data_IF_036291435897
#
_entry.id   IF_036291435897
#
_cell.length_a   1.000
_cell.length_b   1.000
_cell.length_c   1.000
_cell.angle_alpha   90.00
_cell.angle_beta   90.00
_cell.angle_gamma   90.00
#
_symmetry.space_group_name_H-M   'P 1'
#
loop_
_entity.id
_entity.type
_entity.pdbx_description
1 polymer ?
#
# COMPACT_ATOMS: atom_id res chain seq x y z
N UNK A 1 -8.97 -22.92 0.54
CA UNK A 1 -9.97 -22.37 0.03
C UNK A 1 -10.56 -21.18 0.94
N UNK A 2 -10.95 -21.84 2.16
CA UNK A 2 -12.09 -20.14 3.20
C UNK A 2 -10.77 -19.01 2.93
N UNK A 3 -10.09 -19.38 3.76
CA UNK A 3 -9.36 -18.05 3.73
C UNK A 3 -8.73 -17.33 2.22
N UNK A 4 -8.37 -17.91 1.03
CA UNK A 4 -8.65 -17.25 -0.01
C UNK A 4 -9.98 -16.39 -0.35
N UNK A 5 -11.32 -17.22 -0.57
CA UNK A 5 -12.26 -16.48 -0.60
C UNK A 5 -12.96 -15.66 0.46
N UNK A 6 -12.21 -15.73 1.30
CA UNK A 6 -12.79 -15.07 2.59
C UNK A 6 -11.82 -13.35 2.08
N UNK A 7 -10.52 -13.45 2.22
CA UNK A 7 -9.65 -12.27 1.65
C UNK A 7 -9.77 -11.84 0.35
N UNK A 8 -10.22 -12.40 -0.84
CA UNK A 8 -10.40 -11.83 -2.28
C UNK A 8 -11.93 -10.79 -1.73
N UNK A 9 -12.94 -11.25 -1.31
CA UNK A 9 -13.90 -10.34 -1.43
C UNK A 9 -13.65 -9.31 -0.16
N UNK A 10 -13.00 -9.44 1.00
CA UNK A 10 -12.42 -8.31 2.04
C UNK A 10 -11.22 -7.14 1.25
N UNK A 11 -11.05 -7.67 0.73
CA UNK A 11 -9.97 -7.16 -0.21
C UNK A 11 -10.89 -5.79 -0.83
N UNK A 12 -11.53 -7.05 -1.91
CA UNK A 12 -12.60 -5.74 -2.68
C UNK A 12 -13.37 -4.58 -1.67
N UNK A 13 -14.06 -4.95 -0.38
CA UNK A 13 -14.12 -4.32 0.10
C UNK A 13 -13.53 -3.17 0.80
N UNK A 14 -12.31 -2.95 1.01
CA UNK A 14 -11.18 -2.22 1.31
C UNK A 14 -10.94 -1.54 0.43
N UNK A 15 -11.16 -1.76 -0.71
CA UNK A 15 -10.87 -0.82 -1.90
C UNK A 15 -11.96 0.57 -2.11
N UNK A 16 -13.39 -0.13 -1.98
CA UNK A 16 -14.43 0.69 -1.51
C UNK A 16 -14.39 1.36 -0.52
N UNK A 17 -13.89 1.37 0.50
CA UNK A 17 -13.50 1.74 1.67
C UNK A 17 -12.52 3.27 1.25
N UNK A 18 -11.43 2.40 1.09
CA UNK A 18 -10.32 3.79 0.03
C UNK A 18 -10.87 4.67 -0.67
N UNK A 19 -11.87 4.60 -1.79
CA UNK A 19 -12.34 5.00 -2.58
C UNK A 19 -13.80 6.09 -1.62
N UNK A 20 -14.33 5.34 -0.86
CA UNK A 20 -15.35 6.14 0.00
C UNK A 20 -15.38 7.09 0.59
N UNK A 21 -13.65 6.93 1.82
CA UNK A 21 -13.24 7.94 2.55
C UNK A 21 -12.95 9.37 2.33
N UNK A 22 -12.29 9.41 1.81
CA UNK A 22 -11.65 10.60 0.93
C UNK A 22 -13.28 11.42 0.06
N UNK A 23 -14.03 10.37 -0.74
CA UNK A 23 -14.92 10.90 -1.22
C UNK A 23 -16.18 11.50 -0.29
N UNK A 24 -16.57 11.31 0.58
CA UNK A 24 -17.63 11.35 1.85
C UNK A 24 -17.04 13.06 2.63
N UNK A 25 -15.44 12.79 2.71
CA UNK A 25 -15.16 14.15 3.73
C UNK A 25 -15.34 15.16 2.44
N UNK A 26 -14.52 14.74 1.13
CA UNK A 26 -14.70 16.00 0.22
C UNK A 26 -15.63 16.52 0.01
N UNK A 27 -16.78 15.31 -0.01
CA UNK A 27 -18.45 16.23 -0.41
C UNK A 27 -19.05 17.20 0.60
N UNK A 28 -18.63 16.53 1.83
CA UNK A 28 -18.86 17.30 2.88
C UNK A 28 -18.21 18.63 3.34
N UNK A 29 -16.82 18.48 2.90
CA UNK A 29 -16.40 19.82 3.54
C UNK A 29 -15.83 21.07 2.08
N UNK A 30 -15.44 20.35 0.94
CA UNK A 30 -14.83 20.42 -0.22
C UNK A 30 -12.81 20.83 0.30
N UNK A 31 -13.05 19.90 1.34
CA UNK A 31 -11.39 20.19 1.78
C UNK A 31 -10.23 19.61 1.30
N UNK A 32 -9.35 20.32 0.70
CA UNK A 32 -8.37 19.22 -0.15
C UNK A 32 -7.19 18.75 1.33
N UNK A 33 -7.04 19.53 2.19
CA UNK A 33 -6.39 19.23 3.45
C UNK A 33 -6.76 18.10 4.58
N UNK A 34 -8.65 18.11 4.21
CA UNK A 34 -9.50 17.10 5.27
C UNK A 34 -9.17 15.97 4.55
N UNK A 35 -9.36 15.93 2.96
CA UNK A 35 -9.43 14.87 2.35
C UNK A 35 -8.17 13.91 1.85
N UNK A 36 -6.62 14.68 1.82
CA UNK A 36 -5.65 14.31 2.07
C UNK A 36 -5.56 13.35 3.75
N UNK A 37 -5.74 14.17 5.06
CA UNK A 37 -5.57 13.47 6.26
C UNK A 37 -6.75 12.55 6.03
N UNK A 38 -7.41 12.28 5.80
CA UNK A 38 -7.96 10.55 5.47
C UNK A 38 -7.11 9.57 4.93
N UNK A 39 -6.64 10.34 3.99
CA UNK A 39 -5.79 8.77 3.31
C UNK A 39 -4.17 9.07 4.20
N UNK A 40 -3.70 9.84 4.59
CA UNK A 40 -2.59 9.84 5.85
C UNK A 40 -3.41 8.97 7.11
N UNK A 41 -4.39 9.17 7.56
CA UNK A 41 -4.92 8.30 9.16
C UNK A 41 -5.28 6.97 8.14
N UNK A 42 -5.14 6.58 7.21
CA UNK A 42 -5.41 4.88 7.13
C UNK A 42 -4.03 4.43 6.91
N UNK A 43 -2.88 5.08 6.83
CA UNK A 43 -1.42 4.58 6.48
C UNK A 43 -0.86 4.99 7.75
N UNK A 44 -0.98 6.11 8.78
CA UNK A 44 -0.55 6.18 9.89
C UNK A 44 -0.52 4.85 11.08
N UNK A 45 -1.34 4.05 11.36
CA UNK A 45 -1.62 2.67 11.63
C UNK A 45 -0.25 1.62 11.77
N UNK A 46 0.38 1.71 10.46
CA UNK A 46 1.47 1.00 9.71
C UNK A 46 2.61 1.62 10.09
N UNK A 47 2.45 2.71 10.91
CA UNK A 47 3.87 3.49 11.33
C UNK A 47 3.81 2.94 12.73
N UNK A 48 2.51 3.59 13.53
CA UNK A 48 2.55 3.75 14.94
C UNK A 48 2.99 1.56 15.64
N UNK A 49 1.91 0.81 14.84
CA UNK A 49 1.65 -0.68 15.49
C UNK A 49 2.13 -1.41 14.66
N UNK A 50 3.21 -1.07 13.23
CA UNK A 50 2.83 -2.30 12.01
C UNK A 50 4.56 -3.03 12.87
N UNK A 51 5.39 -2.25 13.54
CA UNK A 51 6.07 -3.40 14.17
C UNK A 51 5.64 -4.29 15.82
N UNK A 52 4.66 -3.34 16.32
CA UNK A 52 4.28 -4.11 17.89
C UNK A 52 3.25 -4.83 17.32
N UNK A 53 2.31 -5.32 16.15
CA UNK A 53 1.01 -6.06 15.55
C UNK A 53 1.82 -7.40 15.12
N UNK A 54 2.75 -7.34 14.85
CA UNK A 54 3.77 -8.94 15.06
C UNK A 54 4.21 -9.82 15.95
N UNK A 55 4.78 -9.36 17.10
CA UNK A 55 4.66 -9.27 18.68
C UNK A 55 3.79 -9.86 18.97
N UNK A 56 1.98 -8.81 18.83
CA UNK A 56 1.24 -8.74 19.43
C UNK A 56 0.52 -10.37 19.06
N UNK A 57 0.72 -10.54 17.77
CA UNK A 57 -0.21 -11.82 17.12
C UNK A 57 0.49 -13.21 17.16
N UNK A 58 1.60 -12.56 17.56
CA UNK A 58 2.56 -14.43 18.24
C UNK A 58 2.21 -14.79 19.51
N UNK A 59 1.02 -13.68 20.14
CA UNK A 59 0.81 -14.29 21.50
C UNK A 59 -0.57 -15.13 21.60
N UNK A 60 -1.08 -14.32 20.41
CA UNK A 60 -2.36 -15.08 20.46
C UNK A 60 -2.77 -15.98 19.60
N UNK A 61 -3.80 -16.61 19.59
CA UNK A 61 -3.99 -17.44 18.25
C UNK A 61 -4.66 -16.79 16.93
N UNK A 62 -3.77 -16.91 15.78
CA UNK A 62 -3.39 -16.48 14.94
C UNK A 62 -5.33 -16.02 13.60
N UNK A 63 -5.87 -17.02 14.07
CA UNK A 63 -7.08 -17.38 13.54
C UNK A 63 -8.11 -16.41 14.30
N UNK A 64 -8.16 -16.28 15.39
CA UNK A 64 -9.37 -15.77 16.62
C UNK A 64 -8.68 -14.48 16.55
N UNK A 65 -7.73 -13.95 16.11
CA UNK A 65 -7.07 -12.29 15.97
C UNK A 65 -7.78 -11.84 14.57
N UNK A 66 -7.36 -12.82 13.50
CA UNK A 66 -7.94 -12.17 12.12
C UNK A 66 -9.66 -12.67 11.88
N UNK A 67 -10.35 -13.12 12.93
CA UNK A 67 -11.83 -12.94 13.09
C UNK A 67 -12.55 -12.09 13.87
N UNK A 68 -11.49 -12.02 14.61
CA UNK A 68 -11.81 -10.38 16.12
C UNK A 68 -11.44 -9.18 14.81
N UNK A 69 -10.35 -8.88 14.36
CA UNK A 69 -10.26 -7.68 13.68
C UNK A 69 -11.15 -7.73 12.25
N UNK A 70 -11.64 -8.62 12.14
CA UNK A 70 -12.52 -8.65 10.57
C UNK A 70 -14.35 -8.60 11.02
N UNK A 71 -14.68 -8.60 12.28
CA UNK A 71 -15.66 -8.06 13.08
C UNK A 71 -15.63 -6.84 13.75
N UNK A 72 -14.35 -6.49 14.06
CA UNK A 72 -14.11 -4.98 14.29
C UNK A 72 -14.37 -4.14 13.70
N UNK A 73 -13.74 -4.61 12.25
CA UNK A 73 -13.88 -3.69 10.92
C UNK A 73 -15.26 -3.67 10.84
N UNK A 74 -15.89 -4.63 10.52
CA UNK A 74 -17.20 -4.54 9.97
C UNK A 74 -17.98 -3.98 11.05
N UNK A 75 -18.07 -3.79 12.35
CA UNK A 75 -18.38 -2.88 12.49
C UNK A 75 -18.10 -1.66 12.89
N UNK A 76 -17.04 -1.24 12.96
CA UNK A 76 -16.76 -0.07 12.27
C UNK A 76 -17.35 0.51 11.39
N UNK A 77 -17.05 -0.10 10.48
CA UNK A 77 -17.31 0.05 8.90
C UNK A 77 -19.18 0.71 8.68
N UNK A 78 -19.65 -0.01 9.69
CA UNK A 78 -21.22 0.12 9.68
C UNK A 78 -21.51 1.68 10.57
N UNK A 79 -20.71 1.84 11.31
CA UNK A 79 -20.50 3.24 11.92
C UNK A 79 -20.63 4.16 11.21
N UNK A 80 -19.55 4.21 10.45
CA UNK A 80 -19.16 5.05 9.32
C UNK A 80 -20.40 6.04 8.89
N UNK A 81 -21.23 5.50 8.04
CA UNK A 81 -22.26 6.33 7.83
C UNK A 81 -23.25 6.87 8.26
N UNK A 82 -23.27 6.07 9.50
CA UNK A 82 -24.12 7.02 10.69
C UNK A 82 -23.95 8.08 11.62
N UNK A 83 -22.07 8.09 11.30
CA UNK A 83 -21.71 9.36 12.23
C UNK A 83 -21.63 10.50 11.44
N UNK A 84 -21.59 9.97 9.79
CA UNK A 84 -20.70 10.92 8.91
C UNK A 84 -21.76 12.25 8.71
N UNK A 85 -23.09 12.12 8.92
CA UNK A 85 -24.17 13.62 8.92
C UNK A 85 -24.07 14.35 10.07
N UNK A 86 -23.31 13.99 11.24
CA UNK A 86 -23.51 14.87 12.62
C UNK A 86 -21.92 14.89 13.01
N UNK A 87 -20.34 14.12 12.76
CA UNK A 87 -19.53 14.45 13.24
C UNK A 87 -18.27 13.83 12.47
N UNK A 88 -17.97 14.89 11.91
CA UNK A 88 -16.45 14.74 10.76
C UNK A 88 -15.45 14.28 11.68
N UNK A 89 -15.15 14.88 12.62
CA UNK A 89 -13.79 14.47 13.28
C UNK A 89 -14.36 12.59 13.82
N UNK A 90 -15.00 12.51 13.77
CA UNK A 90 -15.41 10.99 14.23
C UNK A 90 -14.92 10.01 13.15
N UNK A 91 -15.48 10.43 11.37
CA UNK A 91 -15.37 9.70 10.34
C UNK A 91 -14.17 9.37 10.56
N UNK A 92 -12.85 10.80 11.05
CA UNK A 92 -11.51 10.15 11.24
C UNK A 92 -10.95 9.47 11.52
N UNK A 93 -11.59 9.31 13.18
CA UNK A 93 -11.31 8.23 14.19
C UNK A 93 -11.77 7.04 13.90
N UNK A 94 -12.55 6.93 13.03
CA UNK A 94 -13.07 5.32 12.20
C UNK A 94 -12.27 5.14 11.56
N UNK A 95 -11.89 6.13 10.41
CA UNK A 95 -10.80 5.56 9.44
C UNK A 95 -9.52 4.69 10.06
N UNK A 96 -8.91 5.91 10.92
CA UNK A 96 -7.78 5.12 11.60
C UNK A 96 -7.93 3.71 12.28
N UNK A 97 -9.52 3.58 13.17
CA UNK A 97 -9.41 2.64 13.99
C UNK A 97 -9.52 0.97 12.71
N UNK A 98 -10.14 1.81 11.91
CA UNK A 98 -10.40 0.28 10.87
C UNK A 98 -9.12 0.26 10.26
N UNK A 99 -8.51 1.00 9.56
CA UNK A 99 -6.62 0.73 9.05
C UNK A 99 -6.52 0.20 10.43
N UNK A 100 -6.45 0.44 11.57
CA UNK A 100 -5.56 -0.27 12.54
C UNK A 100 -5.75 -1.69 12.78
N UNK A 101 -7.10 -1.84 12.44
CA UNK A 101 -7.69 -3.77 12.51
C UNK A 101 -7.16 -4.43 11.54
N UNK A 102 -6.94 -3.42 10.21
CA UNK A 102 -5.52 -4.55 9.55
C UNK A 102 -4.01 -4.41 9.40
N UNK A 103 -3.81 -3.48 10.30
CA UNK A 103 -2.09 -3.75 10.53
C UNK A 103 -1.78 -4.98 11.53
N UNK A 104 -3.00 -5.28 12.47
CA UNK A 104 -3.16 -6.28 13.07
C UNK A 104 -3.60 -7.81 12.19
N UNK A 105 -4.35 -7.60 11.36
CA UNK A 105 -4.81 -8.83 10.46
C UNK A 105 -3.77 -9.32 9.68
N UNK A 106 -2.69 -8.71 9.25
CA UNK A 106 -1.88 -9.06 7.94
C UNK A 106 -0.69 -9.60 8.77
N UNK A 107 0.17 -9.71 9.76
CA UNK A 107 1.05 -10.51 10.31
C UNK A 107 0.50 -11.74 11.09
N UNK A 108 -0.51 -11.60 11.41
CA UNK A 108 -1.73 -13.05 11.62
C UNK A 108 -2.29 -13.90 10.43
N UNK A 109 -1.92 -13.58 9.01
CA UNK A 109 -2.72 -13.91 7.71
C UNK A 109 -1.29 -14.33 7.32
N UNK A 110 -0.05 -13.61 7.08
CA UNK A 110 1.14 -13.92 6.97
C UNK A 110 1.28 -15.39 7.34
N UNK A 111 1.57 -15.36 8.36
CA UNK A 111 1.99 -16.46 9.73
C UNK A 111 1.18 -17.52 9.55
N UNK A 112 -0.27 -17.18 8.92
CA UNK A 112 -1.08 -19.03 9.25
C UNK A 112 -0.93 -19.52 8.22
N UNK A 113 -0.61 -18.87 6.97
CA UNK A 113 -0.20 -19.84 5.69
C UNK A 113 0.18 -20.87 5.95
N UNK A 114 1.87 -20.74 6.32
CA UNK A 114 2.77 -22.20 6.38
C UNK A 114 1.73 -23.10 7.77
N UNK A 115 1.35 -22.69 8.74
CA UNK A 115 0.45 -23.40 9.54
C UNK A 115 -0.53 -24.36 9.03
N UNK A 116 -0.99 -23.91 8.01
CA UNK A 116 -2.73 -24.65 7.22
C UNK A 116 -2.30 -24.95 5.86
N UNK A 117 -1.15 -24.88 5.29
CA UNK A 117 -0.53 -25.53 3.73
C UNK A 117 0.48 -26.65 4.39
N UNK A 118 0.25 -27.85 3.32
CA UNK A 118 1.20 -28.55 3.57
C UNK A 118 2.68 -27.79 2.90
N UNK A 119 4.03 -28.30 3.60
CA UNK A 119 5.25 -27.86 3.01
C UNK A 119 5.40 -27.86 1.55
N UNK A 120 4.96 -29.00 0.94
CA UNK A 120 5.21 -29.45 -1.07
C UNK A 120 3.96 -28.74 -1.11
N UNK A 121 2.86 -28.01 -0.60
CA UNK A 121 2.15 -27.01 -1.37
C UNK A 121 2.02 -25.55 -1.40
N UNK A 122 3.19 -24.98 -0.65
CA UNK A 122 3.42 -23.47 -0.04
C UNK A 122 3.70 -22.65 -1.55
N UNK A 123 4.31 -23.61 -2.08
CA UNK A 123 4.83 -22.87 -3.77
C UNK A 123 3.32 -21.87 -4.42
N UNK A 124 2.95 -23.47 -4.47
CA UNK A 124 1.20 -23.20 -5.28
C UNK A 124 0.40 -22.26 -4.60
N UNK A 125 0.38 -22.10 -3.38
CA UNK A 125 -0.47 -21.59 -2.17
C UNK A 125 -0.01 -19.93 -2.11
N UNK A 126 0.97 -19.92 -2.28
CA UNK A 126 1.43 -18.44 -2.34
C UNK A 126 1.18 -17.70 -3.81
N UNK A 127 2.06 -18.46 -4.73
CA UNK A 127 1.40 -18.01 -6.18
C UNK A 127 -0.14 -17.70 -5.85
N UNK A 128 -0.90 -18.60 -5.79
CA UNK A 128 -2.46 -18.29 -5.80
C UNK A 128 -2.46 -16.96 -4.70
N UNK A 129 -2.67 -16.79 -3.91
CA UNK A 129 -2.08 -15.60 -3.19
C UNK A 129 -1.76 -14.23 -4.07
N UNK A 130 -1.03 -14.45 -4.33
CA UNK A 130 0.06 -13.28 -5.29
C UNK A 130 -1.22 -13.22 -6.17
N UNK A 131 -1.51 -13.84 -6.85
CA UNK A 131 -2.61 -14.08 -8.21
C UNK A 131 -4.01 -13.31 -7.61
N UNK A 132 -4.46 -13.57 -6.68
CA UNK A 132 -6.28 -13.03 -5.99
C UNK A 132 -5.83 -11.59 -5.70
N UNK A 133 -4.38 -11.22 -4.91
CA UNK A 133 -3.76 -10.09 -4.68
C UNK A 133 -3.96 -9.42 -6.11
N UNK A 134 -3.31 -9.56 -6.67
CA UNK A 134 -3.27 -8.59 -8.25
C UNK A 134 -4.59 -8.81 -9.07
N UNK A 135 -5.54 -9.90 -8.79
CA UNK A 135 -6.63 -9.49 -9.96
C UNK A 135 -7.29 -8.44 -8.13
N UNK A 136 -7.47 -8.57 -6.79
CA UNK A 136 -8.11 -7.92 -6.17
C UNK A 136 -7.24 -6.44 -6.87
N UNK A 137 -6.60 -6.31 -6.71
CA UNK A 137 -6.16 -4.46 -7.30
C UNK A 137 -6.65 -4.46 -7.74
N UNK A 138 -6.88 -4.64 -9.37
CA UNK A 138 -6.96 -4.57 -10.43
C UNK A 138 -8.88 -4.25 -10.49
N UNK A 139 -9.24 -5.36 -10.19
CA UNK A 139 -11.15 -5.24 -10.23
C UNK A 139 -11.62 -4.38 -8.88
N UNK A 140 -10.62 -4.40 -7.68
CA UNK A 140 -10.97 -3.90 -6.96
C UNK A 140 -11.39 -2.55 -7.11
N UNK A 141 -10.23 -1.72 -7.54
CA UNK A 141 -10.07 -0.17 -7.59
C UNK A 141 -11.13 0.25 -9.01
N UNK A 142 -11.55 -0.53 -10.26
CA UNK A 142 -12.29 -0.50 -10.96
C UNK A 142 -13.56 -0.85 -10.31
N UNK A 143 -13.98 -1.52 -9.88
CA UNK A 143 -15.49 -1.66 -8.62
C UNK A 143 -15.25 -0.73 -8.00
N UNK A 144 -14.36 -0.39 -6.89
CA UNK A 144 -14.50 0.70 -5.94
C UNK A 144 -15.69 1.95 -6.62
N UNK A 145 -14.54 2.19 -8.13
CA UNK A 145 -14.95 3.59 -8.44
C UNK A 145 -16.43 3.76 -8.73
N UNK A 146 -16.90 2.77 -9.52
CA UNK A 146 -17.81 2.55 -9.93
C UNK A 146 -19.20 2.55 -8.93
N UNK A 147 -18.74 1.48 -7.68
CA UNK A 147 -19.82 1.12 -7.05
C UNK A 147 -20.05 2.32 -6.22
N UNK A 148 -19.15 3.52 -5.89
CA UNK A 148 -19.07 4.54 -4.83
C UNK A 148 -20.19 5.45 -5.85
N UNK A 149 -19.58 5.95 -6.93
CA UNK A 149 -20.42 6.76 -7.93
C UNK A 149 -21.92 6.32 -7.93
N UNK A 150 -22.21 5.18 -8.35
CA UNK A 150 -23.42 4.68 -8.65
C UNK A 150 -24.19 4.46 -7.50
N UNK A 151 -24.12 4.04 -6.27
CA UNK A 151 -24.97 3.16 -5.34
C UNK A 151 -24.83 4.54 -4.22
N UNK A 152 -23.95 5.02 -3.34
CA UNK A 152 -23.63 5.94 -2.50
C UNK A 152 -22.70 5.54 -1.63
N UNK A 153 -21.88 6.89 -1.04
CA UNK A 153 -20.94 6.43 0.00
C UNK A 153 -21.06 5.59 1.18
N UNK A 154 -22.48 5.22 1.57
CA UNK A 154 -23.33 4.56 2.86
C UNK A 154 -23.27 3.34 2.06
N UNK A 155 -23.59 3.06 1.31
CA UNK A 155 -23.87 1.64 0.89
C UNK A 155 -22.30 1.04 0.42
N UNK A 156 -21.26 1.77 -0.12
CA UNK A 156 -20.03 0.86 -0.30
C UNK A 156 -19.53 0.57 1.48
N UNK A 157 -19.98 1.82 2.12
CA UNK A 157 -19.46 1.24 3.66
C UNK A 157 -20.27 -0.10 3.98
N UNK A 158 -21.40 -0.27 3.41
CA UNK A 158 -22.06 -1.30 4.25
C UNK A 158 -22.02 -2.86 3.42
N UNK A 159 -21.56 -2.40 1.71
CA UNK A 159 -20.73 -3.56 1.49
C UNK A 159 -19.25 -3.88 1.73
N UNK A 160 -18.60 -2.77 2.33
CA UNK A 160 -17.36 -3.39 2.84
C UNK A 160 -17.45 -3.98 4.36
N UNK A 161 -18.17 -3.61 5.18
CA UNK A 161 -18.55 -4.18 6.02
C UNK A 161 -19.29 -5.57 6.01
N UNK A 162 -19.96 -5.80 5.25
CA UNK A 162 -21.05 -7.52 4.95
C UNK A 162 -18.93 -8.34 4.01
N UNK A 163 -18.30 -7.83 3.62
CA UNK A 163 -17.15 -7.84 3.14
C UNK A 163 -16.08 -8.92 4.54
N UNK A 164 -16.32 -7.88 5.47
CA UNK A 164 -15.42 -7.98 6.63
C UNK A 164 -16.31 -9.32 7.58
N UNK A 165 -17.42 -9.06 7.57
CA UNK A 165 -18.33 -10.69 8.03
C UNK A 165 -17.85 -11.36 7.17
N UNK A 166 -18.61 -11.64 5.92
CA UNK A 166 -17.90 -12.69 5.37
C UNK A 166 -16.53 -13.21 4.97
N UNK A 167 -15.76 -12.14 5.29
CA UNK A 167 -14.09 -12.87 5.72
C UNK A 167 -14.29 -13.63 7.13
N UNK A 168 -14.84 -12.91 8.07
CA UNK A 168 -14.87 -13.83 9.57
C UNK A 168 -15.04 -15.04 9.54
N UNK A 169 -16.63 -15.02 8.83
CA UNK A 169 -17.05 -16.45 8.76
C UNK A 169 -16.11 -17.72 8.50
N UNK A 170 -15.61 -16.88 6.90
CA UNK A 170 -14.67 -18.03 6.32
C UNK A 170 -13.58 -18.11 7.08
N UNK A 171 -13.43 -17.27 7.99
CA UNK A 171 -11.93 -17.49 8.64
C UNK A 171 -12.31 -18.00 10.26
N UNK A 172 -13.74 -18.26 10.89
CA UNK A 172 -13.97 -18.88 12.14
C UNK A 172 -14.61 -20.74 11.30
N UNK A 173 -14.69 -20.56 10.05
CA UNK A 173 -15.02 -22.17 9.69
C UNK A 173 -13.46 -22.92 9.45
N UNK A 174 -12.43 -21.99 8.98
CA UNK A 174 -11.28 -22.91 8.77
C UNK A 174 -10.88 -23.87 10.46
N UNK A 175 -10.74 -24.98 9.99
CA UNK A 175 -10.21 -26.17 11.26
C UNK A 175 -8.47 -25.84 11.39
N UNK A 176 -8.38 -25.08 12.32
CA UNK A 176 -6.79 -24.86 12.84
C UNK A 176 -6.77 -24.98 14.68
N UNK A 177 -5.36 -25.48 14.63
CA UNK A 177 -5.02 -25.79 15.66
C UNK A 177 -3.88 -25.36 16.17
N UNK A 178 -4.15 -23.81 17.16
CA UNK A 178 -2.58 -23.63 17.27
C UNK A 178 -1.47 -24.22 17.51
N UNK A 179 -0.49 -24.03 17.03
CA UNK A 179 0.89 -24.59 17.89
C UNK A 179 0.92 -24.04 19.12
N UNK A 180 1.12 -24.83 20.27
CA UNK A 180 1.63 -24.29 21.38
C UNK A 180 2.87 -23.37 21.33
N UNK A 181 3.22 -22.53 21.70
CA UNK A 181 4.20 -21.41 21.49
C UNK A 181 4.54 -21.56 23.38
N UNK A 182 5.70 -21.40 23.41
CA UNK A 182 6.52 -20.66 24.50
C UNK A 182 5.98 -18.95 24.50
N UNK A 183 5.75 -18.18 25.38
CA UNK A 183 5.83 -16.93 25.07
C UNK A 183 7.23 -16.31 24.82
N UNK A 184 7.37 -15.71 23.94
CA UNK A 184 8.96 -15.24 23.53
C UNK A 184 8.41 -13.37 24.65
N UNK A 185 9.38 -14.09 25.70
CA UNK A 185 9.29 -12.82 26.68
C UNK A 185 10.58 -11.71 26.50
N UNK A 186 10.83 -11.09 25.20
CA UNK A 186 11.67 -10.11 25.04
C UNK A 186 11.15 -8.77 23.82
N UNK A 187 10.05 -8.95 23.16
CA UNK A 187 10.47 -8.04 21.94
C UNK A 187 10.15 -6.95 21.69
N UNK A 188 9.46 -6.16 23.30
CA UNK A 188 9.33 -4.46 22.76
C UNK A 188 10.62 -3.76 23.28
N UNK A 189 11.44 -4.53 24.22
CA UNK A 189 12.77 -3.40 24.60
C UNK A 189 13.97 -3.82 23.18
N UNK A 190 13.22 -4.85 22.38
CA UNK A 190 14.51 -5.42 21.20
C UNK A 190 14.35 -4.13 20.29
N UNK A 191 12.68 -3.79 19.68
CA UNK A 191 12.38 -3.04 18.51
C UNK A 191 12.96 -1.75 18.31
N UNK A 192 13.15 -0.85 19.53
CA UNK A 192 13.91 0.74 19.31
C UNK A 192 15.66 0.08 18.81
N UNK A 193 15.99 -1.07 19.53
CA UNK A 193 17.57 -1.29 19.33
C UNK A 193 17.96 -1.87 18.17
N UNK A 194 16.48 -2.87 17.86
CA UNK A 194 16.97 -3.52 16.36
C UNK A 194 16.99 -2.31 15.20
N UNK A 195 15.73 -1.53 15.47
CA UNK A 195 15.62 -0.29 14.15
C UNK A 195 17.09 0.75 14.30
N UNK A 196 17.79 0.81 15.60
CA UNK A 196 18.93 1.53 15.31
C UNK A 196 20.13 0.46 14.95
N UNK A 197 20.07 -0.68 14.79
CA UNK A 197 21.14 -1.87 14.26
C UNK A 197 21.19 -1.41 13.19
N UNK A 198 19.47 -1.89 12.05
CA UNK A 198 18.97 -1.87 10.81
C UNK A 198 19.85 -0.59 10.06
N UNK A 199 19.48 0.57 11.17
CA UNK A 199 19.81 2.18 10.70
C UNK A 199 21.26 2.52 10.62
N UNK A 200 21.99 1.79 11.71
CA UNK A 200 22.85 1.81 11.94
C UNK A 200 23.69 1.23 10.21
N UNK A 201 23.69 -0.19 10.58
CA UNK A 201 24.11 -1.21 8.88
C UNK A 201 24.22 -0.31 7.53
N UNK A 202 22.79 0.22 7.54
CA UNK A 202 21.99 1.23 6.40
C UNK A 202 23.05 2.23 5.50
N UNK A 203 23.38 3.05 6.98
CA UNK A 203 24.54 4.29 6.94
C UNK A 203 25.76 4.09 6.71
N UNK A 204 26.45 2.47 7.12
CA UNK A 204 27.70 2.33 7.07
C UNK A 204 28.10 1.61 5.76
N UNK A 205 26.84 1.07 5.05
CA UNK A 205 27.01 0.41 3.60
C UNK A 205 26.74 1.53 2.28
N UNK A 206 27.45 1.88 1.68
CA UNK A 206 26.97 3.20 0.64
C UNK A 206 26.08 2.83 -0.12
N UNK A 207 26.01 1.62 -0.77
CA UNK A 207 25.30 0.75 -1.85
C UNK A 207 23.75 0.92 -1.19
N UNK A 208 23.36 0.10 0.13
CA UNK A 208 22.20 0.22 0.60
C UNK A 208 21.57 1.55 1.41
N UNK A 209 22.48 2.42 1.66
CA UNK A 209 22.17 3.68 2.04
C UNK A 209 21.39 4.58 0.78
N UNK A 210 22.76 4.54 -0.69
CA UNK A 210 22.21 4.90 -1.75
C UNK A 210 20.21 4.39 -2.73
N UNK A 211 20.84 2.96 -2.27
CA UNK A 211 19.31 2.21 -2.84
C UNK A 211 17.90 2.67 -1.94
N UNK A 212 18.23 3.03 -0.47
CA UNK A 212 17.39 3.19 0.75
C UNK A 212 17.02 4.45 0.61
N UNK A 213 17.72 5.31 -0.19
CA UNK A 213 17.08 7.23 -0.51
C UNK A 213 16.54 6.88 -1.85
N UNK A 214 16.78 6.05 -2.61
CA UNK A 214 15.89 5.88 -3.92
C UNK A 214 15.06 5.62 -3.30
N UNK A 215 14.56 4.22 -2.79
CA UNK A 215 13.54 3.88 -2.45
C UNK A 215 12.29 5.18 -1.67
N UNK A 216 12.73 5.68 -0.43
CA UNK A 216 12.33 6.84 -0.23
C UNK A 216 11.97 7.57 -0.94
N UNK A 217 12.53 8.70 -1.96
CA UNK A 217 12.48 9.80 -2.61
C UNK A 217 10.79 8.87 -3.81
N UNK A 218 11.11 7.52 -4.18
CA UNK A 218 9.91 6.81 -4.77
C UNK A 218 8.76 6.52 -3.90
N UNK A 219 9.03 6.18 -2.70
CA UNK A 219 7.70 6.00 -1.85
C UNK A 219 7.00 7.75 -1.56
N UNK A 220 7.63 8.09 -1.14
CA UNK A 220 7.42 9.94 -1.08
C UNK A 220 6.34 10.68 -2.56
N UNK A 221 7.36 10.08 -3.80
CA UNK A 221 6.32 10.53 -4.95
C UNK A 221 4.98 9.69 -4.74
N UNK A 222 5.06 8.44 -4.68
CA UNK A 222 4.02 7.50 -4.61
C UNK A 222 2.59 8.03 -3.81
N UNK A 223 3.23 7.93 -2.74
CA UNK A 223 2.69 8.66 -1.47
C UNK A 223 1.66 9.76 -1.69
N UNK A 224 2.57 10.83 -2.34
CA UNK A 224 2.35 12.29 -3.19
C UNK A 224 1.03 12.21 -3.77
N UNK A 225 1.38 11.09 -5.34
CA UNK A 225 0.25 11.10 -5.84
C UNK A 225 -0.67 10.52 -5.31
N UNK A 226 -1.45 10.08 -4.53
CA UNK A 226 -2.48 9.42 -3.85
C UNK A 226 -3.55 9.78 -4.06
N UNK A 227 -3.31 11.31 -3.13
CA UNK A 227 -4.26 12.20 -3.18
C UNK A 227 -4.43 13.01 -4.44
N UNK A 228 -3.30 13.22 -5.00
CA UNK A 228 -3.24 14.01 -6.20
C UNK A 228 -4.19 13.40 -7.37
N UNK A 229 -3.48 12.15 -7.91
CA UNK A 229 -4.59 11.25 -8.62
C UNK A 229 -6.56 11.50 -8.12
N UNK A 230 -6.78 11.63 -7.19
CA UNK A 230 -8.22 11.96 -6.56
C UNK A 230 -8.99 13.65 -6.49
N UNK A 231 -8.02 14.35 -6.75
CA UNK A 231 -8.02 15.61 -7.07
C UNK A 231 -7.98 15.54 -8.53
N UNK A 232 -7.18 15.21 -8.99
CA UNK A 232 -6.92 15.36 -10.79
C UNK A 232 -8.63 14.73 -11.47
N UNK A 233 -9.23 13.62 -10.67
CA UNK A 233 -10.28 13.34 -11.59
C UNK A 233 -11.19 13.84 -11.55
N UNK A 234 -11.45 14.54 -10.03
CA UNK A 234 -12.86 14.91 -9.42
C UNK A 234 -12.59 16.78 -9.70
N UNK A 235 -11.23 17.71 -9.29
CA UNK A 235 -11.38 18.50 -9.44
C UNK A 235 -11.23 19.22 -10.69
N UNK A 236 -10.04 18.58 -11.03
CA UNK A 236 -9.14 19.09 -12.67
C UNK A 236 -10.03 18.54 -13.52
N UNK A 237 -10.37 17.19 -13.90
CA UNK A 237 -11.08 16.76 -14.76
C UNK A 237 -12.59 16.19 -14.70
N UNK A 238 -13.34 17.10 -13.37
CA UNK A 238 -14.90 17.51 -13.12
C UNK A 238 -15.35 15.85 -13.69
N UNK A 239 -15.00 14.66 -12.78
CA UNK A 239 -15.02 13.60 -13.06
C UNK A 239 -15.63 13.56 -11.54
N UNK A 240 -15.55 12.01 -11.37
CA UNK A 240 -16.35 11.44 -10.02
C UNK A 240 -15.64 10.34 -9.68
N UNK A 241 -15.73 9.57 -8.73
CA UNK A 241 -15.15 8.45 -8.25
C UNK A 241 -14.62 7.11 -9.07
N UNK A 242 -15.54 6.93 -10.37
CA UNK A 242 -15.07 6.57 -11.55
C UNK A 242 -14.03 6.65 -11.89
N UNK A 243 -13.70 8.21 -11.79
CA UNK A 243 -12.68 8.37 -12.93
C UNK A 243 -11.45 8.45 -12.12
N UNK A 244 -10.99 8.09 -10.89
CA UNK A 244 -10.48 8.09 -9.90
C UNK A 244 -10.21 6.40 -9.68
N UNK A 245 -11.61 5.85 -10.04
CA UNK A 245 -10.97 4.17 -10.03
C UNK A 245 -10.33 3.33 -11.17
N UNK A 246 -10.47 4.21 -12.18
CA UNK A 246 -10.38 4.13 -13.54
C UNK A 246 -8.38 4.17 -13.78
N UNK A 247 -8.22 5.11 -13.04
CA UNK A 247 -7.15 5.54 -13.04
C UNK A 247 -6.11 4.57 -12.40
N UNK A 248 -6.42 3.91 -11.00
CA UNK A 248 -5.81 3.11 -10.12
C UNK A 248 -5.77 2.20 -10.58
N UNK A 249 -7.22 1.66 -11.49
CA UNK A 249 -7.11 0.29 -12.09
C UNK A 249 -5.94 0.48 -12.88
N UNK A 250 -6.21 1.17 -14.22
CA UNK A 250 -4.95 1.33 -15.06
C UNK A 250 -3.49 1.45 -14.49
N UNK A 251 -3.07 1.92 -13.44
CA UNK A 251 -1.82 1.99 -12.64
C UNK A 251 -1.92 0.39 -12.20
N UNK A 252 -2.58 -0.56 -11.32
CA UNK A 252 -2.30 -2.18 -11.27
C UNK A 252 -2.70 -2.57 -12.56
N UNK A 253 -3.26 -2.81 -13.73
CA UNK A 253 -3.07 -3.20 -14.94
C UNK A 253 -1.30 -2.83 -15.99
N UNK A 254 -1.02 -2.08 -15.39
CA UNK A 254 0.27 -1.27 -15.82
C UNK A 254 1.33 -2.58 -14.85
N UNK A 255 0.92 -2.68 -13.56
CA UNK A 255 1.86 -2.99 -12.29
C UNK A 255 2.37 -4.67 -12.70
N UNK A 256 1.09 -4.87 -13.01
CA UNK A 256 0.64 -6.93 -13.21
C UNK A 256 1.78 -6.95 -14.45
N UNK A 257 1.34 -6.07 -15.90
CA UNK A 257 2.16 -5.96 -16.91
C UNK A 257 3.90 -5.87 -16.72
N UNK A 258 3.74 -4.91 -16.31
CA UNK A 258 5.20 -4.79 -15.76
C UNK A 258 6.23 -5.88 -14.74
N UNK A 259 5.26 -6.75 -14.00
CA UNK A 259 5.68 -8.06 -12.98
C UNK A 259 5.90 -8.72 -14.29
N UNK A 260 5.03 -9.17 -15.09
CA UNK A 260 5.07 -10.58 -15.88
C UNK A 260 6.09 -10.05 -17.02
N UNK A 261 6.55 -8.99 -17.73
CA UNK A 261 7.48 -8.51 -18.39
C UNK A 261 8.65 -8.98 -17.85
N UNK A 262 9.03 -8.46 -16.39
CA UNK A 262 10.28 -8.36 -15.86
C UNK A 262 10.65 -10.10 -15.59
N UNK A 263 9.63 -10.62 -15.03
CA UNK A 263 9.70 -11.95 -14.48
C UNK A 263 10.75 -13.17 -16.29
N UNK A 264 9.94 -12.14 -18.05
CA UNK A 264 10.63 -12.56 -18.70
C UNK A 264 11.90 -12.63 -19.22
N UNK A 265 12.19 -11.32 -19.24
CA UNK A 265 13.44 -10.35 -19.12
C UNK A 265 14.59 -10.92 -17.69
N UNK A 266 14.19 -11.22 -16.80
CA UNK A 266 15.02 -11.15 -15.50
C UNK A 266 16.54 -11.69 -15.51
N UNK A 267 16.87 -12.62 -16.69
CA UNK A 267 18.16 -12.77 -17.05
C UNK A 267 19.19 -12.19 -17.89
N UNK A 268 18.29 -11.16 -18.57
CA UNK A 268 18.64 -10.52 -19.55
C UNK A 268 18.67 -8.90 -19.03
N UNK A 269 18.75 -8.70 -18.07
CA UNK A 269 18.54 -7.00 -17.50
C UNK A 269 19.05 -7.00 -16.10
N UNK A 270 20.57 -5.95 -16.07
CA UNK A 270 21.18 -5.72 -15.19
C UNK A 270 20.48 -5.02 -13.89
N UNK A 271 20.40 -5.63 -12.58
CA UNK A 271 19.15 -5.21 -11.69
C UNK A 271 20.26 -3.38 -11.53
N UNK A 272 20.75 -3.35 -10.93
CA UNK A 272 21.24 -1.55 -10.96
C UNK A 272 20.38 -0.76 -11.90
N UNK A 273 20.86 -1.16 -13.36
CA UNK A 273 20.42 -0.50 -14.70
C UNK A 273 18.63 -0.27 -14.45
N UNK A 274 18.30 -1.85 -14.20
CA UNK A 274 16.62 -1.73 -14.40
C UNK A 274 16.15 -0.93 -13.03
N UNK A 275 16.59 -1.06 -11.71
CA UNK A 275 16.04 0.47 -11.03
C UNK A 275 16.40 1.47 -11.01
N UNK A 276 17.08 2.36 -11.98
CA UNK A 276 17.56 3.82 -12.19
C UNK A 276 16.45 3.81 -13.33
N UNK A 277 16.79 3.16 -14.15
CA UNK A 277 15.75 3.18 -15.37
C UNK A 277 14.10 3.37 -14.88
N UNK A 278 13.83 2.00 -14.35
CA UNK A 278 12.63 2.16 -13.57
C UNK A 278 11.91 3.21 -12.71
N UNK A 279 13.10 3.29 -11.93
CA UNK A 279 12.58 4.95 -11.27
C UNK A 279 12.60 6.26 -11.53
N UNK A 280 13.38 6.50 -12.98
CA UNK A 280 13.38 8.16 -13.80
C UNK A 280 12.22 7.84 -14.45
N UNK A 281 11.80 6.26 -15.04
CA UNK A 281 10.50 6.46 -16.23
C UNK A 281 9.19 6.58 -15.30
N UNK A 282 9.56 6.13 -13.80
CA UNK A 282 8.04 5.96 -13.01
C UNK A 282 7.86 7.87 -12.50
N UNK A 283 8.92 8.57 -12.60
CA UNK A 283 8.99 9.90 -12.27
C UNK A 283 8.44 10.93 -13.92
N UNK A 284 8.61 10.24 -14.64
CA UNK A 284 8.35 11.05 -15.99
C UNK A 284 7.16 10.80 -16.61
N UNK A 285 6.77 9.22 -16.06
CA UNK A 285 5.36 9.17 -16.59
C UNK A 285 4.24 9.82 -15.38
N UNK A 286 4.63 10.09 -14.36
CA UNK A 286 4.10 10.52 -13.08
C UNK A 286 4.06 12.27 -13.37
N UNK A 287 5.11 12.80 -14.00
CA UNK A 287 4.98 14.19 -14.56
C UNK A 287 4.47 14.24 -15.76
N UNK A 288 4.32 13.59 -16.48
CA UNK A 288 3.41 13.56 -17.86
C UNK A 288 2.40 13.66 -17.55
N UNK A 289 1.56 12.66 -16.62
CA UNK A 289 0.24 13.38 -15.92
C UNK A 289 -0.39 14.74 -16.16
N UNK A 290 0.83 15.93 -16.19
CA UNK A 290 0.31 17.10 -15.49
C UNK A 290 -0.19 17.58 -16.85
N UNK A 291 0.47 17.09 -18.40
CA UNK A 291 0.03 17.85 -19.42
C UNK A 291 -1.23 17.19 -20.20
N UNK A 292 -2.26 16.49 -19.53
CA UNK A 292 -3.36 15.76 -19.85
C UNK A 292 -4.69 16.53 -19.68
N UNK A 293 -5.70 16.56 -20.18
CA UNK A 293 -6.31 16.96 -20.02
C UNK A 293 -7.96 16.30 -19.95
N UNK A 294 -8.21 14.79 -19.80
CA UNK A 294 -8.72 13.38 -19.33
C UNK A 294 -8.96 12.44 -18.64
N UNK A 295 -9.72 11.68 -18.50
CA UNK A 295 -8.89 10.59 -17.80
C UNK A 295 -8.55 9.16 -18.50
N UNK A 296 -8.68 9.84 -20.14
CA UNK A 296 -8.45 8.31 -20.99
C UNK A 296 -6.93 9.26 -21.37
N UNK A 297 -6.84 10.62 -21.64
CA UNK A 297 -5.05 10.36 -21.82
C UNK A 297 -4.50 10.35 -20.77
N UNK A 298 -4.80 10.40 -19.17
CA UNK A 298 -4.24 10.48 -18.01
C UNK A 298 -3.63 8.65 -17.55
N UNK A 299 -4.48 7.94 -18.17
CA UNK A 299 -4.48 6.49 -18.43
C UNK A 299 -2.94 5.71 -18.73
N UNK A 300 -2.89 6.66 -19.81
CA UNK A 300 -1.56 5.81 -21.08
C UNK A 300 -0.93 6.31 -19.87
N UNK A 301 -0.05 7.55 -19.06
CA UNK A 301 1.14 7.53 -18.15
C UNK A 301 0.79 6.87 -16.88
N UNK A 302 -0.12 6.46 -16.73
CA UNK A 302 -0.92 5.49 -15.22
C UNK A 302 -0.54 4.26 -15.41
N UNK A 303 -0.39 3.71 -16.91
CA UNK A 303 -0.52 2.63 -16.90
C UNK A 303 1.11 2.42 -17.27
N UNK A 304 2.16 2.92 -18.26
CA UNK A 304 2.96 3.23 -18.02
C UNK A 304 4.19 3.71 -16.27
N UNK A 305 3.45 4.03 -16.13
CA UNK A 305 3.74 3.92 -14.46
C UNK A 305 4.06 2.88 -13.73
N UNK A 306 2.69 2.15 -13.80
CA UNK A 306 2.85 0.81 -13.33
C UNK A 306 4.02 0.01 -13.85
N UNK A 307 3.78 -0.14 -14.77
CA UNK A 307 4.87 -1.02 -15.99
C UNK A 307 6.20 -0.68 -15.07
N UNK A 308 6.97 0.44 -15.04
CA UNK A 308 7.75 1.50 -14.76
C UNK A 308 8.23 1.05 -12.89
N UNK A 309 7.16 1.26 -12.09
CA UNK A 309 7.24 0.70 -10.68
C UNK A 309 7.29 -0.17 -10.23
N UNK A 310 6.97 -1.68 -11.38
CA UNK A 310 7.08 -2.91 -11.02
C UNK A 310 8.77 -3.47 -11.23
N UNK A 311 8.70 -2.58 -12.21
CA UNK A 311 10.41 -2.75 -12.73
C UNK A 311 11.32 -2.31 -12.32
N UNK A 312 11.13 -0.96 -11.27
CA UNK A 312 12.02 -0.60 -9.95
C UNK A 312 11.59 -1.34 -8.50
N UNK A 313 10.72 -1.46 -8.42
CA UNK A 313 10.17 -2.15 -7.03
C UNK A 313 11.13 -3.47 -6.96
N UNK A 314 10.75 -4.25 -7.85
CA UNK A 314 11.28 -5.90 -7.84
C UNK A 314 13.06 -5.88 -8.03
N UNK A 315 13.79 -4.68 -8.72
CA UNK A 315 14.96 -4.31 -8.99
C UNK A 315 15.28 -4.31 -7.71
N UNK A 316 14.94 -3.11 -7.12
CA UNK A 316 15.18 -2.45 -5.73
C UNK A 316 14.66 -3.54 -4.11
N UNK A 317 14.09 -4.34 -4.31
CA UNK A 317 14.02 -5.38 -3.14
C UNK A 317 14.88 -6.94 -3.57
N UNK A 318 15.21 -7.10 -4.57
CA UNK A 318 15.96 -8.20 -4.87
C UNK A 318 17.58 -7.57 -4.64
N UNK A 319 18.34 -6.53 -4.97
CA UNK A 319 19.38 -6.02 -4.64
C UNK A 319 19.33 -5.69 -3.03
N UNK A 320 18.51 -5.59 -2.33
CA UNK A 320 18.27 -5.40 -0.87
C UNK A 320 18.65 -6.95 -0.01
N UNK A 321 18.04 -7.73 -1.03
CA UNK A 321 17.54 -9.22 -0.13
C UNK A 321 19.21 -9.71 -0.35
N UNK A 322 20.06 -9.71 -1.43
CA UNK A 322 21.29 -10.01 -2.15
C UNK A 322 22.63 -9.60 -1.07
N UNK A 323 22.23 -7.94 -0.98
CA UNK A 323 23.04 -7.45 -0.20
C UNK A 323 23.49 -7.72 1.09
N UNK A 324 21.84 -7.88 1.64
CA UNK A 324 22.13 -7.82 3.17
C UNK A 324 22.29 -9.18 3.77
N UNK A 325 23.28 -9.26 5.04
CA UNK A 325 23.80 -10.43 5.44
C UNK A 325 22.51 -11.27 6.54
N UNK A 326 22.36 -12.38 6.10
CA UNK A 326 21.18 -13.51 6.74
C UNK A 326 20.64 -13.17 7.97
N UNK A 327 21.72 -13.03 9.07
CA UNK A 327 21.36 -12.67 10.57
C UNK A 327 20.71 -10.75 10.51
N UNK A 328 21.10 -10.06 9.50
CA UNK A 328 20.65 -8.61 9.67
C UNK A 328 19.46 -8.69 8.73
N UNK A 329 18.75 -9.21 8.02
CA UNK A 329 18.07 -8.99 6.95
C UNK A 329 16.68 -8.83 7.92
N UNK A 330 16.20 -9.37 8.83
CA UNK A 330 15.38 -9.20 9.40
C UNK A 330 14.87 -7.60 10.29
N UNK A 331 15.93 -6.93 10.58
CA UNK A 331 16.26 -5.90 11.55
C UNK A 331 16.19 -4.54 10.01
N UNK A 332 16.93 -4.82 9.28
CA UNK A 332 17.09 -4.06 8.02
C UNK A 332 16.17 -3.53 7.15
N UNK A 333 15.25 -5.27 6.67
CA UNK A 333 13.91 -4.81 6.62
C UNK A 333 12.89 -4.10 7.44
N UNK A 334 13.20 -4.65 8.35
CA UNK A 334 11.60 -3.92 9.56
C UNK A 334 12.43 -2.20 9.59
N UNK A 335 13.63 -2.01 9.42
CA UNK A 335 13.91 -0.44 9.81
C UNK A 335 13.61 0.40 8.39
N UNK A 336 13.64 0.00 7.52
CA UNK A 336 13.10 0.18 6.12
C UNK A 336 11.68 0.24 5.89
N UNK A 337 10.84 -0.52 6.17
CA UNK A 337 9.67 -0.51 6.10
C UNK A 337 8.93 0.48 7.12
N UNK A 338 9.34 0.57 8.43
CA UNK A 338 9.07 1.97 9.15
C UNK A 338 9.53 2.85 8.22
N UNK A 339 10.70 3.06 7.39
CA UNK A 339 10.94 4.24 7.04
C UNK A 339 10.31 4.67 5.98
N UNK A 340 9.64 3.89 5.17
CA UNK A 340 8.50 3.79 3.92
C UNK A 340 7.45 4.42 4.33
N UNK A 341 6.85 3.66 5.10
CA UNK A 341 5.57 3.83 5.65
C UNK A 341 5.55 5.08 6.02
N UNK A 342 6.05 5.81 7.33
CA UNK A 342 6.35 7.31 7.52
C UNK A 342 6.79 8.14 6.43
N UNK A 343 7.47 7.75 5.28
CA UNK A 343 7.96 8.38 4.39
C UNK A 343 6.55 8.97 2.92
N UNK A 344 5.58 7.62 3.15
CA UNK A 344 4.62 7.16 2.43
C UNK A 344 3.42 8.61 3.76
N UNK A 345 3.05 8.00 4.90
CA UNK A 345 2.25 9.03 5.57
C UNK A 345 2.10 10.24 5.14
N UNK A 346 3.91 10.76 5.27
CA UNK A 346 4.30 12.61 5.47
C UNK A 346 3.44 12.83 4.11
N UNK A 347 4.08 12.26 3.09
CA UNK A 347 3.82 12.86 1.99
C UNK A 347 2.61 12.58 1.32
N UNK A 348 1.85 11.77 1.86
CA UNK A 348 0.15 11.76 1.47
C UNK A 348 -0.25 13.27 2.10
N UNK A 349 -0.07 13.53 3.48
CA UNK A 349 -0.46 14.71 4.33
C UNK A 349 -0.17 16.02 3.71
N UNK A 350 1.25 15.93 3.09
CA UNK A 350 1.72 17.26 2.65
C UNK A 350 1.25 17.36 1.47
N UNK A 351 0.71 16.23 0.55
CA UNK A 351 0.44 16.91 -1.09
C UNK A 351 -0.92 16.85 -0.79
N UNK A 352 -1.95 16.50 -0.04
CA UNK A 352 -2.76 17.08 0.35
C UNK A 352 -2.91 18.39 0.78
N UNK A 353 -2.34 18.64 1.80
CA UNK A 353 -2.28 20.05 2.15
C UNK A 353 -2.09 20.91 0.80
N UNK A 354 -1.13 20.89 0.74
CA UNK A 354 -0.02 21.71 -0.89
C UNK A 354 -1.06 21.72 -1.86
N UNK A 355 -2.27 20.53 -1.80
CA UNK A 355 -3.38 20.97 -3.50
C UNK A 355 -4.34 21.73 -2.75
N UNK A 356 -4.33 22.49 -1.87
CA UNK A 356 -5.27 23.60 -1.65
C UNK A 356 -5.13 24.91 -2.11
N UNK A 357 -3.19 25.26 -2.29
CA UNK A 357 -3.32 25.90 -2.61
C UNK A 357 -2.44 26.14 -3.80
N UNK A 358 -2.00 25.13 -4.14
CA UNK A 358 -0.59 24.59 -5.65
C UNK A 358 -1.61 24.22 -6.49
N UNK A 359 -1.46 24.43 -7.73
CA UNK A 359 -2.15 23.49 -8.71
C UNK A 359 -1.64 22.30 -8.53
N UNK A 360 -2.68 21.35 -8.61
CA UNK A 360 -2.55 19.74 -8.70
C UNK A 360 -1.18 19.32 -9.67
N UNK A 361 -1.60 19.72 -11.16
CA UNK A 361 -0.74 19.49 -12.22
C UNK A 361 0.68 20.01 -11.55
N UNK A 362 1.37 21.00 -11.20
CA UNK A 362 2.79 21.35 -10.61
C UNK A 362 2.98 20.48 -9.29
N UNK A 363 1.96 19.91 -8.93
CA UNK A 363 2.58 18.90 -7.91
C UNK A 363 2.95 17.32 -8.47
N UNK A 364 1.95 17.32 -9.52
CA UNK A 364 2.59 15.84 -10.15
C UNK A 364 3.71 16.14 -10.79
N UNK A 365 4.32 17.05 -11.29
CA UNK A 365 5.43 17.56 -11.69
C UNK A 365 6.91 17.35 -10.72
N UNK A 366 6.01 17.92 -9.41
CA UNK A 366 7.14 17.78 -8.63
C UNK A 366 7.06 16.46 -7.98
N UNK A 367 6.21 15.48 -7.47
CA UNK A 367 6.46 14.67 -7.45
C UNK A 367 7.20 13.37 -8.49
N UNK A 368 6.79 13.91 -9.81
CA UNK A 368 7.38 13.02 -10.63
C UNK A 368 9.47 13.08 -10.37
N UNK A 369 9.82 14.75 -10.66
CA UNK A 369 10.59 14.97 -10.06
C UNK A 369 11.51 14.38 -8.97
N UNK A 370 10.62 14.23 -7.73
CA UNK A 370 11.15 13.55 -6.66
C UNK A 370 11.99 11.91 -6.64
N UNK A 371 11.22 11.65 -7.75
CA UNK A 371 11.64 10.66 -7.64
C UNK A 371 12.61 10.16 -9.39
N UNK A 372 12.79 11.05 -9.95
CA UNK A 372 13.71 11.20 -11.09
C UNK A 372 15.13 11.19 -10.39
N UNK A 373 14.90 12.36 -10.13
CA UNK A 373 16.25 13.25 -9.64
C UNK A 373 16.87 12.54 -9.02
N UNK A 374 16.88 12.09 -7.82
CA UNK A 374 17.51 11.09 -7.09
C UNK A 374 17.79 9.42 -7.68
N UNK A 375 16.79 9.22 -8.38
CA UNK A 375 17.55 7.89 -9.26
C UNK A 375 18.15 8.27 -10.73
N UNK A 376 18.07 9.39 -11.04
CA UNK A 376 19.22 9.52 -12.12
C UNK A 376 20.19 10.12 -11.44
N UNK A 377 20.81 10.77 -9.93
CA UNK A 377 21.87 10.76 -9.31
C UNK A 377 22.34 9.30 -9.16
N UNK A 378 21.84 8.01 -9.11
CA UNK A 378 22.21 7.08 -8.80
C UNK A 378 23.32 6.63 -10.11
N UNK A 379 23.02 6.93 -11.15
CA UNK A 379 23.76 6.28 -12.50
C UNK A 379 25.49 6.66 -12.26
N UNK A 380 25.55 8.05 -11.06
CA UNK A 380 27.43 8.14 -10.63
C UNK A 380 27.56 7.44 -9.53
N UNK A 381 26.34 5.80 -8.97
CA UNK A 381 26.81 5.43 -7.42
C UNK A 381 27.23 4.19 -7.98
N UNK A 382 28.51 3.65 -8.76
CA UNK A 382 28.98 2.85 -9.20
C UNK A 382 28.44 1.67 -8.24
N UNK A 383 28.22 1.55 -6.87
CA UNK A 383 27.83 0.59 -6.12
C UNK A 383 26.10 0.16 -6.46
N UNK A 384 25.74 0.80 -7.04
CA UNK A 384 24.12 0.48 -7.33
C UNK A 384 24.10 0.07 -9.25
N UNK A 385 24.83 0.78 -10.19
CA UNK A 385 25.00 0.57 -11.17
C UNK A 385 25.75 -0.81 -11.87
N UNK A 386 26.56 -1.32 -11.12
CA UNK A 386 27.15 -2.58 -11.61
C UNK A 386 26.86 -3.26 -10.88
N UNK A 387 25.63 -3.29 -10.26
CA UNK A 387 25.09 -4.08 -9.47
C UNK A 387 23.82 -5.05 -10.00
#
# INVERSE_FOLDING_TARGET
MLLWAGQFVSQIGDRLAWVAFPWLVYQATGSTLGTGAVFALYTLPYLFFGAAAGVLVDRFNRRWVMVAMDVLRAGLALLVPLVAGWSLPLVYVLSFAIATGGVLFEPARLAIVPEIVPKDKLLRANSFLATAENLTEILGWALAGVLVASLSTAAAFRLDSASFAVSAVCLALIRYRAPVREAAGHAARGFFRELREGLSFLRHHRGLLVNTAMILASIAGIGASAPLTFFLAVRVFGGDTRAFGALEATMGIGFFVGSVLLATLATRVRKGWTMIAGLVAMGLCLAAVAVTHSVWQACIPYALFGVANAAALIAVDTYLQEAVPEGLRGRVLGTRLALTQGTYALAVLVSGALAGVVDVRVLFVAAGALIAMPAAAGIFARSIRDA
#
